data_IF_835361712552
#
_entry.id   IF_835361712552
#
_cell.length_a   1.000
_cell.length_b   1.000
_cell.length_c   1.000
_cell.angle_alpha   90.00
_cell.angle_beta   90.00
_cell.angle_gamma   90.00
#
_symmetry.space_group_name_H-M   'P 1'
#
loop_
_entity.id
_entity.type
_entity.pdbx_description
1 polymer ?
#
# COMPACT_ATOMS: atom_id res chain seq x y z
N UNK A 1 -23.29 24.85 15.03
CA UNK A 1 -22.36 23.66 14.52
C UNK A 1 -21.13 24.48 14.61
N UNK A 2 -21.34 26.36 14.19
CA UNK A 2 -19.53 26.95 14.51
C UNK A 2 -18.93 26.64 15.43
N UNK A 3 -20.04 26.68 16.57
CA UNK A 3 -19.56 26.50 18.42
C UNK A 3 -18.18 24.68 18.24
N UNK A 4 -19.35 23.99 17.71
CA UNK A 4 -18.70 22.75 17.87
C UNK A 4 -17.37 22.48 17.33
N UNK A 5 -17.10 23.40 16.15
CA UNK A 5 -16.37 23.24 15.30
C UNK A 5 -15.16 23.85 16.24
N UNK A 6 -15.20 25.23 16.68
CA UNK A 6 -14.48 26.08 17.52
C UNK A 6 -13.87 25.05 18.64
N UNK A 7 -14.47 24.28 19.68
CA UNK A 7 -14.21 23.65 20.60
C UNK A 7 -13.64 22.07 20.10
N UNK A 8 -13.93 21.63 19.06
CA UNK A 8 -13.20 20.65 18.51
C UNK A 8 -12.34 20.47 17.54
N UNK A 9 -12.13 22.10 16.66
CA UNK A 9 -11.40 21.42 16.03
C UNK A 9 -9.98 21.46 16.26
N UNK A 10 -8.78 21.35 17.43
CA UNK A 10 -7.84 20.85 17.18
C UNK A 10 -7.95 19.54 17.66
N UNK A 11 -9.25 18.23 17.57
CA UNK A 11 -9.19 16.89 17.83
C UNK A 11 -9.56 16.53 16.51
N UNK A 12 -10.33 17.54 15.71
CA UNK A 12 -10.58 17.27 14.54
C UNK A 12 -9.65 17.36 13.34
N UNK A 13 -8.80 18.17 13.74
CA UNK A 13 -7.43 18.58 12.45
C UNK A 13 -6.24 17.39 12.81
N UNK A 14 -5.56 17.66 14.31
CA UNK A 14 -4.56 17.58 14.89
C UNK A 14 -4.36 16.38 15.72
N UNK A 15 -4.88 16.62 17.33
CA UNK A 15 -5.14 15.63 18.25
C UNK A 15 -5.81 16.36 19.15
N UNK A 16 -6.06 15.45 19.97
CA UNK A 16 -6.95 15.48 21.25
C UNK A 16 -5.84 16.12 22.87
N UNK A 17 -5.07 16.24 22.33
CA UNK A 17 -3.85 16.83 23.22
C UNK A 17 -2.73 15.33 24.18
N UNK A 18 -3.31 13.70 23.42
CA UNK A 18 -2.64 12.98 24.17
C UNK A 18 -2.26 11.88 22.49
N UNK A 19 -3.15 11.85 21.58
CA UNK A 19 -3.02 11.32 20.50
C UNK A 19 -2.61 12.11 19.23
N UNK A 20 -2.33 11.95 18.28
CA UNK A 20 -2.34 12.42 16.63
C UNK A 20 -4.24 11.75 16.34
N UNK A 21 -5.16 12.65 15.92
CA UNK A 21 -6.11 12.23 16.05
C UNK A 21 -6.96 13.32 14.33
N UNK A 22 -8.20 12.78 14.19
CA UNK A 22 -8.77 13.09 13.16
C UNK A 22 -8.19 13.24 11.65
N UNK A 23 -8.09 14.54 10.84
CA UNK A 23 -7.38 14.77 9.59
C UNK A 23 -5.70 14.03 9.74
N UNK A 24 -4.98 14.11 10.87
CA UNK A 24 -3.67 14.09 10.83
C UNK A 24 -3.63 12.42 11.36
N UNK A 25 -4.39 11.60 11.65
CA UNK A 25 -3.76 9.94 11.65
C UNK A 25 -4.50 9.69 10.39
N UNK A 26 -5.46 10.06 9.83
CA UNK A 26 -6.37 9.84 8.12
C UNK A 26 -4.79 9.85 7.14
N UNK A 27 -4.23 11.10 7.56
CA UNK A 27 -3.41 11.19 6.49
C UNK A 27 -2.28 10.51 6.80
N UNK A 28 -1.60 10.32 8.19
CA UNK A 28 -0.75 9.21 8.34
C UNK A 28 -0.65 8.49 8.07
N UNK A 29 -1.56 7.37 7.98
CA UNK A 29 -2.35 6.34 7.55
C UNK A 29 -2.11 6.41 6.41
N UNK A 30 -2.64 7.27 5.28
CA UNK A 30 -2.32 6.88 3.73
C UNK A 30 -1.09 7.29 3.40
N UNK A 31 -0.86 8.22 3.91
CA UNK A 31 0.70 8.34 3.30
C UNK A 31 2.11 7.50 3.64
N UNK A 32 2.41 6.96 5.46
CA UNK A 32 2.78 6.00 4.98
C UNK A 32 2.70 4.04 4.52
N UNK A 33 1.19 4.22 3.99
CA UNK A 33 0.62 3.00 3.33
C UNK A 33 1.30 2.89 2.09
N UNK A 34 0.99 4.30 1.47
CA UNK A 34 1.01 4.37 0.03
C UNK A 34 2.39 4.93 -0.36
N UNK A 35 3.14 5.22 0.23
CA UNK A 35 5.02 5.26 -0.19
C UNK A 35 5.37 3.69 0.59
N UNK A 36 5.14 3.51 1.46
CA UNK A 36 5.97 1.29 1.67
C UNK A 36 5.12 0.99 0.94
N UNK A 37 4.04 0.67 0.28
CA UNK A 37 3.00 -0.13 -0.49
C UNK A 37 3.37 0.29 -1.96
N UNK A 38 4.04 1.69 -2.60
CA UNK A 38 4.32 1.89 -4.03
C UNK A 38 5.49 1.38 -4.05
N UNK A 39 6.26 1.51 -2.88
CA UNK A 39 7.96 1.31 -3.38
C UNK A 39 7.95 -0.17 -3.20
N UNK A 40 7.30 -0.69 -2.97
CA UNK A 40 7.30 -2.00 -2.69
C UNK A 40 6.79 -2.78 -3.79
N UNK A 41 5.54 -1.87 -4.11
CA UNK A 41 5.30 -2.65 -5.39
C UNK A 41 5.71 -2.73 -6.83
N UNK A 42 7.14 -1.19 -6.65
CA UNK A 42 7.80 -0.86 -8.15
C UNK A 42 8.69 -2.60 -8.41
N UNK A 43 9.05 -2.71 -6.98
CA UNK A 43 10.01 -4.25 -7.30
C UNK A 43 9.13 -5.14 -7.25
N UNK A 44 7.97 -5.96 -6.69
CA UNK A 44 7.12 -6.97 -6.83
C UNK A 44 6.49 -6.64 -8.62
N UNK A 45 6.51 -5.47 -8.99
CA UNK A 45 6.02 -5.24 -10.68
C UNK A 45 6.94 -5.91 -11.41
N UNK A 46 8.03 -5.42 -11.39
CA UNK A 46 9.27 -6.07 -12.42
C UNK A 46 9.65 -7.42 -12.15
N UNK A 47 9.48 -8.36 -11.06
CA UNK A 47 9.51 -9.68 -10.46
C UNK A 47 7.81 -9.80 -11.36
N UNK A 48 6.88 -9.66 -11.41
CA UNK A 48 5.61 -9.82 -11.84
C UNK A 48 5.42 -9.93 -13.29
N UNK A 49 6.12 -9.04 -13.88
CA UNK A 49 6.72 -9.10 -15.36
C UNK A 49 7.46 -10.25 -16.02
N UNK A 50 8.26 -10.68 -15.31
CA UNK A 50 10.01 -11.66 -15.46
C UNK A 50 8.83 -12.72 -15.99
N UNK A 51 10.17 -13.21 -16.77
CA UNK A 51 9.54 -14.89 -17.59
C UNK A 51 10.24 -15.81 -16.83
N UNK A 52 10.27 -15.66 -15.55
CA UNK A 52 11.03 -16.63 -14.30
C UNK A 52 9.56 -17.01 -13.68
N UNK A 53 8.62 -18.10 -14.18
CA UNK A 53 7.52 -18.42 -13.19
C UNK A 53 7.96 -18.94 -11.81
N UNK A 54 9.55 -19.28 -10.93
CA UNK A 54 9.81 -18.82 -9.72
C UNK A 54 9.45 -17.90 -9.16
N UNK A 55 9.91 -16.46 -9.51
CA UNK A 55 9.37 -15.38 -9.70
C UNK A 55 8.26 -14.80 -9.35
N UNK A 56 7.12 -15.04 -10.35
CA UNK A 56 6.20 -14.91 -10.74
C UNK A 56 5.26 -15.17 -9.98
N UNK A 57 5.23 -16.28 -9.91
CA UNK A 57 4.16 -17.40 -9.18
C UNK A 57 3.74 -16.79 -7.55
N UNK A 58 4.97 -16.53 -6.72
CA UNK A 58 4.55 -16.29 -5.53
C UNK A 58 4.07 -14.65 -5.50
N UNK A 59 4.52 -13.63 -6.02
CA UNK A 59 4.10 -12.71 -6.64
C UNK A 59 2.85 -12.50 -6.98
N UNK A 60 2.32 -13.50 -8.08
CA UNK A 60 0.47 -13.11 -8.35
C UNK A 60 0.06 -14.06 -7.16
N UNK A 61 0.21 -14.84 -6.66
CA UNK A 61 -0.37 -15.41 -5.52
C UNK A 61 -0.67 -13.97 -4.77
N UNK A 62 0.52 -13.68 -4.27
CA UNK A 62 0.52 -12.25 -3.20
C UNK A 62 -0.74 -11.75 -3.41
N UNK A 63 -0.41 -10.91 -5.04
CA UNK A 63 -1.67 -9.88 -5.41
C UNK A 63 -3.25 -10.54 -5.41
N UNK A 64 -2.92 -11.77 -5.95
CA UNK A 64 -4.12 -12.50 -5.77
C UNK A 64 -5.39 -12.77 -4.35
N UNK A 65 -4.15 -12.90 -3.05
CA UNK A 65 -4.87 -13.32 -2.33
C UNK A 65 -5.03 -11.34 -1.82
N UNK A 66 -4.25 -10.83 -1.62
CA UNK A 66 -4.72 -9.45 -1.25
C UNK A 66 -5.55 -8.89 -1.71
N UNK A 67 -5.49 -8.67 -3.27
CA UNK A 67 -7.00 -7.76 -4.11
C UNK A 67 -8.15 -8.93 -4.07
N UNK A 68 -8.33 -10.40 -3.69
CA UNK A 68 -9.28 -11.13 -4.09
C UNK A 68 -9.79 -11.49 -2.17
N UNK A 69 -9.45 -10.69 -1.18
CA UNK A 69 -9.54 -10.60 0.14
C UNK A 69 -10.20 -9.16 0.31
N UNK A 70 -11.32 -8.96 0.87
CA UNK A 70 -12.03 -7.96 1.27
C UNK A 70 -10.69 -6.89 2.51
N UNK A 71 -10.56 -5.84 3.01
CA UNK A 71 -9.17 -5.22 3.51
C UNK A 71 -10.19 -5.01 4.81
N UNK A 72 -11.25 -5.09 5.19
CA UNK A 72 -11.98 -5.13 6.30
C UNK A 72 -11.41 -6.72 6.94
N UNK A 73 -11.20 -7.99 6.23
CA UNK A 73 -11.06 -8.90 6.82
C UNK A 73 -9.51 -8.93 7.08
N UNK A 74 -8.59 -8.36 6.29
CA UNK A 74 -7.35 -8.33 6.78
C UNK A 74 -6.51 -8.21 7.72
N UNK A 75 -7.45 -6.72 8.66
CA UNK A 75 -7.36 -5.93 9.41
C UNK A 75 -7.92 -6.99 10.28
N UNK A 76 -9.07 -7.73 10.55
CA UNK A 76 -9.34 -8.47 11.34
C UNK A 76 -8.09 -9.25 11.94
N UNK A 77 -7.63 -9.87 10.62
CA UNK A 77 -6.58 -11.13 10.51
C UNK A 77 -5.28 -10.39 11.45
N UNK A 78 -4.68 -9.19 10.84
CA UNK A 78 -4.17 -9.21 11.79
C UNK A 78 -4.00 -8.46 13.12
N UNK A 79 -4.95 -7.69 13.64
CA UNK A 79 -5.28 -6.86 14.37
C UNK A 79 -5.67 -8.50 15.67
N UNK A 80 -6.67 -8.73 15.44
CA UNK A 80 -7.15 -10.02 15.89
C UNK A 80 -6.55 -11.55 16.62
N UNK A 81 -6.28 -11.70 14.90
CA UNK A 81 -5.77 -12.80 14.56
C UNK A 81 -4.23 -13.31 14.67
N UNK A 82 -3.38 -12.60 14.49
CA UNK A 82 -2.48 -12.47 14.52
C UNK A 82 -1.70 -12.38 16.06
N UNK A 83 -2.36 -11.48 16.86
CA UNK A 83 -2.09 -11.49 18.22
C UNK A 83 -2.67 -13.12 19.21
N UNK A 84 -3.90 -14.03 18.37
CA UNK A 84 -3.83 -15.46 18.93
C UNK A 84 -2.69 -16.61 19.34
N UNK A 85 -2.03 -16.29 17.91
CA UNK A 85 -0.69 -17.11 17.16
C UNK A 85 -0.12 -17.20 18.81
N UNK A 86 0.78 -18.85 19.26
CA UNK A 86 1.73 -18.64 20.25
C UNK A 86 3.06 -17.86 19.97
N UNK A 87 3.34 -18.17 18.29
CA UNK A 87 5.10 -17.69 17.68
C UNK A 87 4.86 -16.38 18.06
N UNK A 88 3.61 -15.24 17.83
CA UNK A 88 3.86 -13.77 17.76
C UNK A 88 3.43 -13.50 19.59
N UNK A 89 3.06 -13.92 20.10
CA UNK A 89 3.03 -14.54 22.04
C UNK A 89 4.69 -14.33 22.61
N UNK A 90 5.01 -15.68 22.09
CA UNK A 90 6.64 -15.90 22.39
C UNK A 90 7.51 -15.08 21.79
N UNK A 91 7.16 -14.17 20.93
CA UNK A 91 8.67 -13.18 20.47
C UNK A 91 7.81 -11.47 20.79
N UNK A 92 9.02 -11.17 22.06
CA UNK A 92 8.64 -9.77 22.32
C UNK A 92 8.43 -8.96 21.07
N UNK A 93 8.80 -8.69 20.26
CA UNK A 93 8.72 -7.30 19.04
C UNK A 93 7.40 -7.61 18.69
N UNK A 94 7.44 -9.35 18.00
CA UNK A 94 5.94 -9.56 17.30
C UNK A 94 5.13 -9.15 17.80
N UNK A 95 5.33 -9.24 19.41
CA UNK A 95 4.13 -9.28 20.11
C UNK A 95 4.16 -7.58 20.63
N UNK A 96 5.00 -6.95 20.91
CA UNK A 96 4.69 -5.39 20.83
C UNK A 96 4.14 -4.50 19.64
N UNK A 97 4.94 -5.02 18.83
CA UNK A 97 4.25 -4.71 16.89
C UNK A 97 2.78 -5.17 17.05
N UNK A 98 2.00 -6.35 17.10
CA UNK A 98 0.89 -6.34 16.63
C UNK A 98 -0.03 -6.18 17.86
N UNK A 99 0.20 -5.99 19.09
CA UNK A 99 -0.57 -5.27 20.38
C UNK A 99 -1.10 -3.97 19.89
N UNK A 100 -0.29 -2.92 19.14
CA UNK A 100 -0.83 -1.74 18.56
C UNK A 100 -1.80 -1.80 17.00
N UNK A 101 -2.91 -1.72 17.48
CA UNK A 101 -3.73 -1.66 16.28
C UNK A 101 -3.49 -0.34 15.25
N UNK A 102 -2.41 0.63 15.32
CA UNK A 102 -2.13 1.44 14.74
C UNK A 102 -1.52 0.51 13.68
N UNK A 103 -0.33 -0.09 14.14
CA UNK A 103 0.81 -0.43 13.07
C UNK A 103 0.37 -1.66 12.79
N UNK A 104 -0.68 -2.70 12.99
CA UNK A 104 -1.75 -3.73 12.15
C UNK A 104 -2.72 -2.86 11.09
N UNK A 105 -2.77 -1.93 11.43
CA UNK A 105 -3.55 -0.69 10.30
C UNK A 105 -2.77 -0.50 9.74
N UNK A 106 -1.24 0.21 9.64
CA UNK A 106 -0.52 0.48 8.75
C UNK A 106 0.62 -0.61 7.62
N UNK A 107 0.01 -1.58 8.55
CA UNK A 107 0.68 -3.55 7.84
C UNK A 107 -0.38 -3.84 6.55
N UNK A 108 -1.56 -3.73 7.06
CA UNK A 108 -3.05 -4.14 6.21
C UNK A 108 -2.62 -3.42 5.30
N UNK A 109 -2.96 -1.96 5.56
CA UNK A 109 -3.34 -0.93 4.22
C UNK A 109 -1.86 -1.10 3.20
N UNK A 110 -0.70 -1.18 3.74
CA UNK A 110 -0.20 -1.16 3.41
C UNK A 110 0.19 -2.24 2.29
N UNK A 111 0.08 -3.58 2.53
CA UNK A 111 0.04 -4.69 2.09
C UNK A 111 -0.82 -4.52 0.66
N UNK A 112 -2.30 -4.60 1.36
CA UNK A 112 -3.07 -4.21 0.57
C UNK A 112 -2.72 -3.55 -0.53
N UNK A 113 -2.80 -1.61 -0.51
CA UNK A 113 -2.24 -1.02 -1.99
C UNK A 113 -0.97 -1.45 -2.34
N UNK A 114 -0.12 -2.23 -2.05
CA UNK A 114 0.96 -2.99 -2.57
C UNK A 114 0.57 -3.87 -3.62
N UNK A 115 -0.31 -4.75 -3.15
CA UNK A 115 -0.49 -5.81 -3.77
C UNK A 115 -1.24 -4.92 -5.18
N UNK A 116 -2.53 -4.08 -5.37
CA UNK A 116 -3.10 -3.79 -6.28
C UNK A 116 -2.33 -2.59 -7.26
N UNK A 117 -0.98 -1.66 -6.56
CA UNK A 117 -0.44 -1.15 -7.00
C UNK A 117 0.78 -1.89 -8.07
N UNK A 118 1.35 -3.35 -7.66
CA UNK A 118 1.94 -4.09 -8.34
C UNK A 118 1.32 -4.43 -9.58
N UNK A 119 -0.06 -4.87 -9.91
CA UNK A 119 -0.99 -5.26 -10.89
C UNK A 119 -0.84 -3.84 -11.88
N UNK A 120 -1.10 -2.54 -11.24
CA UNK A 120 -1.30 -1.93 -11.99
C UNK A 120 0.05 -1.33 -12.36
N UNK A 121 1.20 -1.34 -12.09
CA UNK A 121 2.38 -1.12 -12.65
C UNK A 121 2.89 -2.28 -13.35
N UNK A 122 2.94 -3.38 -13.35
CA UNK A 122 2.97 -4.71 -13.97
C UNK A 122 2.01 -4.59 -15.08
N UNK A 123 0.61 -3.81 -15.19
CA UNK A 123 -0.31 -3.15 -16.46
C UNK A 123 0.44 -2.57 -17.33
N UNK A 124 1.02 -1.52 -16.62
CA UNK A 124 1.45 -0.24 -17.43
C UNK A 124 2.68 -0.74 -17.68
N UNK A 125 3.96 -1.63 -17.57
CA UNK A 125 4.82 -2.10 -17.71
C UNK A 125 4.84 -2.84 -19.06
N UNK A 126 3.91 -3.78 -18.77
CA UNK A 126 3.35 -4.22 -20.24
C UNK A 126 2.66 -3.70 -21.57
N UNK A 127 2.45 -2.42 -21.53
CA UNK A 127 1.78 -1.84 -22.10
C UNK A 127 2.45 -0.73 -22.63
N UNK A 128 4.12 -0.70 -22.24
CA UNK A 128 5.15 0.10 -23.00
C UNK A 128 5.00 0.05 -24.68
N UNK A 129 5.21 1.07 -25.40
CA UNK A 129 5.39 0.57 -26.77
C UNK A 129 6.18 -0.21 -27.26
N UNK A 130 6.03 -1.76 -28.18
CA UNK A 130 7.58 -1.95 -28.81
C UNK A 130 8.61 -1.70 -28.97
N UNK A 131 7.96 -0.25 -29.85
CA UNK A 131 9.33 0.33 -30.63
C UNK A 131 9.82 1.18 -29.93
N UNK A 132 9.55 1.65 -28.91
CA UNK A 132 10.66 2.30 -28.02
C UNK A 132 11.34 0.94 -27.08
N UNK A 133 11.47 -0.16 -26.92
CA UNK A 133 11.75 -1.46 -26.41
C UNK A 133 12.89 -1.56 -28.11
N UNK A 134 12.45 -2.16 -28.27
CA UNK A 134 13.16 -2.31 -29.97
C UNK A 134 14.27 -1.37 -30.55
N UNK A 135 13.83 0.54 -30.63
CA UNK A 135 14.58 1.43 -30.70
C UNK A 135 15.82 1.32 -29.63
N UNK A 136 15.38 0.88 -28.27
CA UNK A 136 16.61 0.92 -27.23
C UNK A 136 17.50 0.02 -27.51
N UNK A 137 17.39 -1.57 -27.96
CA UNK A 137 17.72 -2.65 -28.18
C UNK A 137 18.63 -2.20 -29.41
N UNK A 138 18.48 -1.58 -30.57
CA UNK A 138 19.12 -1.11 -31.97
C UNK A 138 20.30 0.00 -31.25
N UNK A 139 20.24 0.06 -30.19
CA UNK A 139 21.00 1.23 -29.65
C UNK A 139 21.89 0.40 -28.54
N UNK A 140 21.56 -0.50 -28.59
CA UNK A 140 23.00 -1.95 -27.91
C UNK A 140 22.71 -1.21 -26.12
N UNK A 141 21.30 -0.59 -25.71
CA UNK A 141 21.09 -0.72 -24.23
C UNK A 141 21.06 -1.87 -24.20
N UNK A 142 21.46 -2.18 -22.90
CA UNK A 142 21.65 -3.61 -21.91
C UNK A 142 20.17 -3.63 -20.93
N UNK A 143 19.77 -4.71 -20.98
CA UNK A 143 18.69 -4.86 -20.08
C UNK A 143 18.01 -4.10 -18.82
N UNK A 144 19.02 -4.16 -17.71
CA UNK A 144 19.07 -3.16 -17.11
C UNK A 144 18.80 -1.51 -17.28
N UNK A 145 20.07 -0.79 -18.34
CA UNK A 145 19.74 0.11 -18.86
C UNK A 145 18.27 0.62 -19.65
N UNK A 146 17.60 -0.20 -20.02
CA UNK A 146 16.58 -0.22 -20.80
C UNK A 146 15.42 -0.37 -19.65
N UNK A 147 15.50 -1.02 -18.81
CA UNK A 147 14.09 -1.01 -17.38
C UNK A 147 14.41 0.16 -17.22
N UNK A 148 15.48 0.83 -16.84
CA UNK A 148 15.51 2.03 -15.74
C UNK A 148 15.50 3.78 -16.71
N UNK A 149 16.18 3.54 -18.13
CA UNK A 149 16.16 4.98 -18.75
C UNK A 149 14.91 4.55 -20.00
N UNK A 150 14.14 3.62 -19.94
CA UNK A 150 13.29 4.09 -20.67
C UNK A 150 11.78 3.31 -20.21
N UNK A 151 11.62 2.07 -20.04
CA UNK A 151 10.67 0.94 -19.54
C UNK A 151 9.68 1.62 -18.23
N UNK A 152 10.68 1.57 -17.00
CA UNK A 152 9.91 2.15 -15.61
C UNK A 152 9.50 3.40 -16.04
N UNK A 153 10.39 5.07 -16.42
CA UNK A 153 9.51 5.48 -16.50
C UNK A 153 8.48 6.17 -17.74
N UNK A 154 8.31 5.65 -18.66
CA UNK A 154 6.91 5.45 -19.50
C UNK A 154 6.33 4.51 -18.84
N UNK A 155 6.44 3.40 -18.66
CA UNK A 155 5.17 2.53 -17.61
C UNK A 155 4.84 3.31 -16.24
N UNK A 156 5.83 3.96 -15.57
CA UNK A 156 5.07 5.08 -14.32
C UNK A 156 4.15 6.15 -14.78
N UNK A 157 4.04 6.97 -16.22
CA UNK A 157 3.45 7.86 -16.97
C UNK A 157 2.44 7.28 -17.38
N UNK A 158 2.17 6.17 -17.92
CA UNK A 158 1.25 5.19 -18.14
C UNK A 158 -0.19 4.67 -17.07
N UNK A 159 0.87 4.84 -15.66
CA UNK A 159 0.30 4.05 -14.16
C UNK A 159 -0.25 5.41 -13.60
N UNK A 160 -0.06 6.87 -14.26
CA UNK A 160 -0.33 7.67 -13.23
C UNK A 160 -1.84 7.39 -12.92
N UNK A 161 -2.87 7.74 -13.96
CA UNK A 161 -4.14 8.06 -13.67
C UNK A 161 -4.62 6.59 -13.08
N UNK A 162 -4.18 5.59 -12.96
CA UNK A 162 -5.09 4.32 -12.14
C UNK A 162 -4.46 4.17 -11.20
N UNK A 163 -3.12 4.70 -11.05
CA UNK A 163 -2.49 4.85 -9.63
C UNK A 163 -3.05 5.83 -8.30
N UNK A 164 -3.27 7.02 -9.30
CA UNK A 164 -3.97 8.27 -8.27
C UNK A 164 -5.40 7.85 -8.06
N UNK A 165 -6.37 6.93 -9.01
CA UNK A 165 -7.50 6.45 -8.26
C UNK A 165 -6.95 5.49 -7.20
N UNK A 166 -6.52 4.72 -7.52
CA UNK A 166 -5.83 3.63 -5.64
C UNK A 166 -5.80 4.62 -5.13
N UNK A 167 -4.68 6.09 -4.90
CA UNK A 167 -4.47 6.26 -3.73
C UNK A 167 -6.01 7.31 -3.30
N UNK A 168 -7.37 7.63 -3.90
CA UNK A 168 -8.05 8.08 -3.96
C UNK A 168 -8.66 6.80 -2.84
N UNK A 169 -8.86 5.48 -3.65
CA UNK A 169 -9.35 4.52 -2.85
C UNK A 169 -9.06 4.11 -1.43
N UNK A 170 -7.62 4.32 -1.23
CA UNK A 170 -6.54 3.97 -0.36
C UNK A 170 -7.20 4.88 0.67
N UNK A 171 -7.48 6.04 0.82
CA UNK A 171 -7.83 7.77 1.34
C UNK A 171 -9.25 7.18 2.40
N UNK A 172 -10.40 6.33 1.54
CA UNK A 172 -11.49 6.18 1.59
C UNK A 172 -11.41 4.70 2.97
N UNK A 173 -10.26 3.98 2.37
CA UNK A 173 -9.96 2.80 3.26
C UNK A 173 -9.44 2.83 4.50
N UNK A 174 -8.82 4.21 4.81
CA UNK A 174 -8.36 4.67 5.74
C UNK A 174 -9.42 4.68 7.71
N UNK A 175 -10.86 4.80 6.78
CA UNK A 175 -11.75 4.91 7.36
C UNK A 175 -12.24 3.31 8.18
N UNK A 176 -11.74 2.39 7.57
CA UNK A 176 -11.70 1.26 8.35
C UNK A 176 -10.64 1.01 9.34
N UNK A 177 -10.23 2.03 9.69
CA UNK A 177 -8.96 1.80 11.00
C UNK A 177 -9.68 1.61 11.86
N UNK A 178 -10.97 2.42 11.98
CA UNK A 178 -11.53 2.19 13.29
C UNK A 178 -11.74 0.77 13.91
N UNK A 179 -11.73 0.03 13.56
CA UNK A 179 -11.75 -1.54 13.29
C UNK A 179 -10.54 -1.97 14.04
N UNK A 180 -9.67 -1.62 14.23
CA UNK A 180 -8.35 -1.58 14.90
C UNK A 180 -8.34 -0.92 16.14
N UNK A 181 -9.22 -0.11 16.49
CA UNK A 181 -9.68 0.92 17.47
C UNK A 181 -8.85 1.94 17.12
N UNK A 182 -7.91 2.55 16.29
CA UNK A 182 -7.32 3.46 16.13
C UNK A 182 -8.63 4.59 15.76
N UNK A 183 -8.17 5.89 16.42
CA UNK A 183 -9.43 7.26 16.38
C UNK A 183 -8.65 7.61 15.23
N UNK A 184 -9.59 7.93 13.86
CA UNK A 184 -9.87 8.64 13.24
C UNK A 184 -10.84 9.36 13.02
N UNK A 185 -11.41 10.06 11.60
CA UNK A 185 -12.16 11.27 11.41
C UNK A 185 -13.47 10.49 11.78
N UNK A 186 -13.92 9.12 11.75
CA UNK A 186 -14.83 8.61 12.10
C UNK A 186 -15.22 7.97 13.30
N UNK A 187 -14.60 8.17 14.52
CA UNK A 187 -14.70 7.76 15.66
C UNK A 187 -14.42 8.91 16.53
#
# INVERSE_FOLDING_TARGET
MIDIIQEYWKSLLWTDGYRFTGVAITLWLLISSVVMGGILAVFLAIGRVSSNKFIQFPIWLFTYIFRGTPLYVQLLVFYSGMYTLEIVKGTELLNAFFRSGLNCTVLALTLNTCAYTTEIFAGAIRSVPAGEIEAARAYGFSSVKMYRCIILPSALRIALPAYSNEVILMLHSTALAFTATVPDLLK
#
